data_IF_070632621207
#
_entry.id   IF_070632621207
#
_cell.length_a   1.000
_cell.length_b   1.000
_cell.length_c   1.000
_cell.angle_alpha   90.00
_cell.angle_beta   90.00
_cell.angle_gamma   90.00
#
_symmetry.space_group_name_H-M   'P 1'
#
loop_
_entity.id
_entity.type
_entity.pdbx_description
1 polymer ?
#
# COMPACT_ATOMS: atom_id res chain seq x y z
N UNK A 1 -26.71 -70.50 -10.58
CA UNK A 1 -25.39 -69.80 -9.59
C UNK A 1 -24.74 -68.58 -9.68
N UNK A 2 -25.63 -67.54 -9.10
CA UNK A 2 -25.23 -65.91 -8.69
C UNK A 2 -24.65 -64.58 -9.98
N UNK A 3 -25.00 -64.50 -10.67
CA UNK A 3 -23.72 -63.43 -11.13
C UNK A 3 -23.66 -62.07 -10.32
N UNK A 4 -22.57 -62.06 -9.95
CA UNK A 4 -22.27 -61.27 -8.96
C UNK A 4 -21.59 -59.71 -10.10
N UNK A 5 -22.50 -58.43 -9.37
CA UNK A 5 -22.57 -57.26 -10.24
C UNK A 5 -22.18 -56.60 -9.01
N UNK A 6 -20.54 -56.33 -9.49
CA UNK A 6 -19.78 -55.60 -8.73
C UNK A 6 -19.81 -53.95 -8.75
N UNK A 7 -20.77 -52.93 -8.18
CA UNK A 7 -20.34 -51.86 -8.67
C UNK A 7 -19.74 -50.92 -7.27
N UNK A 8 -18.72 -50.41 -7.91
CA UNK A 8 -17.74 -49.32 -8.23
C UNK A 8 -18.40 -48.03 -7.94
N UNK A 9 -18.69 -47.54 -6.56
CA UNK A 9 -19.16 -46.20 -6.35
C UNK A 9 -17.92 -45.03 -6.17
N UNK A 10 -17.22 -44.88 -7.86
CA UNK A 10 -16.86 -43.58 -7.61
C UNK A 10 -17.10 -41.99 -6.65
N UNK A 11 -16.64 -41.92 -5.23
CA UNK A 11 -17.38 -40.54 -4.94
C UNK A 11 -15.98 -39.63 -5.40
N UNK A 12 -16.39 -38.73 -6.24
CA UNK A 12 -15.59 -37.64 -6.43
C UNK A 12 -15.60 -36.89 -6.00
N UNK A 13 -14.78 -36.46 -4.56
CA UNK A 13 -14.46 -35.25 -3.88
C UNK A 13 -14.46 -34.35 -4.53
N UNK A 14 -15.35 -33.83 -5.14
CA UNK A 14 -14.78 -32.37 -5.58
C UNK A 14 -14.26 -31.93 -4.56
N UNK A 15 -13.11 -31.09 -4.57
CA UNK A 15 -12.60 -30.56 -3.35
C UNK A 15 -13.24 -29.28 -3.76
N UNK A 16 -14.02 -28.52 -2.88
CA UNK A 16 -14.75 -26.68 -3.63
C UNK A 16 -13.32 -26.30 -3.25
N UNK A 17 -12.52 -25.81 -4.02
CA UNK A 17 -11.36 -25.02 -3.68
C UNK A 17 -12.21 -24.16 -3.03
N UNK A 18 -11.10 -23.45 -1.86
CA UNK A 18 -11.48 -22.48 -1.30
C UNK A 18 -11.82 -20.87 -1.85
N UNK A 19 -13.66 -20.62 -1.84
CA UNK A 19 -14.16 -20.03 -2.69
C UNK A 19 -13.72 -18.40 -1.94
N UNK A 20 -13.26 -17.06 -2.42
CA UNK A 20 -13.08 -15.95 -1.84
C UNK A 20 -13.80 -14.87 -2.35
N UNK A 21 -15.20 -15.08 -1.06
CA UNK A 21 -16.04 -14.40 -1.63
C UNK A 21 -15.98 -12.73 -2.08
N UNK A 22 -16.88 -12.22 -3.18
CA UNK A 22 -16.71 -11.02 -3.84
C UNK A 22 -17.64 -10.39 -2.69
N UNK A 23 -17.37 -9.38 -1.51
CA UNK A 23 -17.55 -8.23 -1.27
C UNK A 23 -18.64 -7.15 -1.75
N UNK A 24 -17.60 -6.18 -2.63
CA UNK A 24 -17.85 -5.59 -3.41
C UNK A 24 -17.27 -5.31 -4.54
N UNK A 25 -18.46 -4.68 -5.68
CA UNK A 25 -17.44 -4.37 -7.03
C UNK A 25 -17.53 -3.08 -6.98
N UNK A 26 -16.38 -2.25 -6.92
CA UNK A 26 -15.88 -0.47 -7.03
C UNK A 26 -16.69 0.22 -8.09
N UNK A 27 -16.68 -0.41 -9.38
CA UNK A 27 -17.21 0.01 -10.46
C UNK A 27 -18.15 -0.98 -11.35
N UNK A 28 -19.23 -0.59 -12.37
CA UNK A 28 -19.89 -1.70 -13.47
C UNK A 28 -19.04 -1.94 -14.03
N UNK A 29 -17.62 -1.75 -13.90
CA UNK A 29 -16.70 -2.47 -15.26
C UNK A 29 -16.28 -3.26 -15.12
N UNK A 30 -15.53 -3.42 -16.14
CA UNK A 30 -14.59 -4.85 -15.70
C UNK A 30 -13.68 -5.23 -14.55
N UNK A 31 -13.98 -6.43 -14.20
CA UNK A 31 -13.44 -7.04 -13.14
C UNK A 31 -11.63 -7.00 -12.98
N UNK A 32 -11.31 -7.01 -14.22
CA UNK A 32 -10.22 -7.18 -14.22
C UNK A 32 -9.76 -6.16 -15.04
N UNK A 33 -8.32 -5.24 -14.69
CA UNK A 33 -7.33 -4.15 -15.42
C UNK A 33 -6.19 -3.92 -15.42
N UNK A 34 -5.58 -3.85 -16.36
CA UNK A 34 -3.92 -3.81 -16.34
C UNK A 34 -3.62 -2.03 -15.54
N UNK A 35 -3.10 -2.29 -14.73
CA UNK A 35 -2.63 -0.63 -14.01
C UNK A 35 -1.21 -0.60 -14.19
N UNK A 36 -0.96 0.73 -14.35
CA UNK A 36 0.70 0.44 -14.38
C UNK A 36 1.25 0.74 -13.32
N UNK A 37 2.19 0.23 -12.26
CA UNK A 37 2.66 0.33 -10.99
C UNK A 37 3.70 1.49 -10.91
N UNK A 38 4.47 1.84 -10.14
CA UNK A 38 5.37 3.31 -10.07
C UNK A 38 6.63 2.91 -11.02
N UNK A 39 7.18 1.32 -11.11
CA UNK A 39 8.58 1.60 -12.51
C UNK A 39 7.69 1.20 -13.56
N UNK A 40 6.78 1.69 -13.72
CA UNK A 40 6.09 0.96 -15.11
C UNK A 40 6.04 0.13 -15.58
N UNK A 41 5.66 -0.81 -15.02
CA UNK A 41 5.44 -2.43 -15.58
C UNK A 41 3.99 -2.53 -14.75
N UNK A 42 2.93 -3.35 -16.67
CA UNK A 42 2.06 -3.28 -15.79
C UNK A 42 1.33 -4.32 -14.75
N UNK A 43 0.58 -4.39 -14.30
CA UNK A 43 -0.16 -5.45 -12.94
C UNK A 43 -1.50 -5.87 -13.88
N UNK A 44 -1.67 -6.93 -14.09
CA UNK A 44 -3.59 -7.24 -13.83
C UNK A 44 -3.94 -7.31 -12.47
N UNK A 45 -4.83 -6.55 -12.41
CA UNK A 45 -6.02 -6.41 -10.71
C UNK A 45 -7.09 -6.75 -10.81
N UNK A 46 -7.20 -7.52 -10.06
CA UNK A 46 -8.75 -7.35 -9.58
C UNK A 46 -9.38 -6.35 -9.09
N UNK A 47 -9.88 -5.53 -9.59
CA UNK A 47 -11.03 -4.53 -9.66
C UNK A 47 -12.18 -4.59 -8.48
N UNK A 48 -12.59 -5.77 -8.06
CA UNK A 48 -13.57 -6.29 -7.09
C UNK A 48 -13.01 -6.55 -5.40
N UNK A 49 -13.44 -5.96 -4.96
CA UNK A 49 -12.87 -6.64 -3.91
C UNK A 49 -13.73 -8.01 -2.89
N UNK A 50 -12.72 -8.48 -2.50
CA UNK A 50 -13.12 -9.82 -1.83
C UNK A 50 -13.26 -9.62 -0.68
N UNK A 51 -12.93 -11.05 0.28
CA UNK A 51 -12.86 -11.22 1.71
C UNK A 51 -11.39 -11.08 1.79
N UNK A 52 -11.00 -11.88 0.95
CA UNK A 52 -9.48 -12.04 1.38
C UNK A 52 -8.25 -10.92 1.45
N UNK A 53 -8.79 -9.65 0.19
CA UNK A 53 -8.08 -8.25 0.15
C UNK A 53 -8.66 -7.95 1.53
N UNK A 54 -10.09 -7.87 2.77
CA UNK A 54 -9.88 -6.99 2.95
C UNK A 54 -9.84 -7.60 4.70
N UNK A 55 -9.52 -8.96 4.29
CA UNK A 55 -9.07 -9.50 5.70
C UNK A 55 -7.09 -9.36 5.48
N UNK A 56 -6.62 -8.98 4.07
CA UNK A 56 -4.93 -8.72 4.28
C UNK A 56 -5.31 -6.89 4.49
N UNK A 57 -5.76 -6.10 4.21
CA UNK A 57 -5.91 -5.27 4.96
C UNK A 57 -5.88 -4.99 6.14
N UNK A 58 -7.02 -5.66 6.55
CA UNK A 58 -7.12 -5.58 8.14
C UNK A 58 -5.92 -6.32 8.95
N UNK A 59 -4.76 -6.85 8.43
CA UNK A 59 -3.19 -6.88 8.88
C UNK A 59 -2.41 -5.35 8.71
N UNK A 60 -3.06 -4.63 8.34
CA UNK A 60 -1.81 -3.29 8.17
C UNK A 60 -2.71 -3.06 9.50
N UNK A 61 -1.54 -2.31 10.03
CA UNK A 61 -1.10 -1.71 11.44
C UNK A 61 -0.09 0.15 11.55
N UNK A 62 -0.83 1.15 11.06
CA UNK A 62 -0.51 1.95 10.80
C UNK A 62 1.00 2.86 11.74
N UNK A 63 0.29 2.47 12.89
CA UNK A 63 1.53 2.47 13.97
C UNK A 63 2.94 1.98 14.13
N UNK A 64 2.96 0.91 13.29
CA UNK A 64 4.12 -0.08 13.50
C UNK A 64 4.54 -0.14 12.24
N UNK A 65 3.95 -0.03 11.00
CA UNK A 65 3.93 -0.07 9.67
C UNK A 65 4.50 1.15 9.10
N UNK A 66 3.84 2.06 9.73
CA UNK A 66 4.41 3.67 8.41
C UNK A 66 5.98 3.91 9.26
N UNK A 67 6.72 4.28 7.78
CA UNK A 67 7.94 5.12 8.08
C UNK A 67 7.51 6.79 8.13
N UNK A 68 7.92 7.57 8.70
CA UNK A 68 7.73 9.18 8.60
C UNK A 68 8.97 9.59 8.11
N UNK A 69 9.15 9.98 6.86
CA UNK A 69 10.62 10.71 6.61
C UNK A 69 10.68 12.33 6.65
N UNK A 70 11.25 12.95 6.90
CA UNK A 70 11.23 14.09 7.06
C UNK A 70 12.24 14.59 6.27
N UNK A 71 11.54 15.37 5.08
CA UNK A 71 12.86 16.48 4.46
C UNK A 71 12.42 17.88 4.61
N UNK A 72 13.61 19.03 4.75
CA UNK A 72 13.39 20.18 4.39
C UNK A 72 14.24 20.63 3.54
N UNK A 73 14.85 21.86 3.63
CA UNK A 73 15.76 22.59 2.53
C UNK A 73 17.24 22.21 3.33
N UNK A 74 17.01 21.80 4.90
CA UNK A 74 18.86 21.60 5.33
C UNK A 74 18.85 20.06 5.10
N UNK A 75 18.17 19.61 4.35
CA UNK A 75 18.07 18.00 4.54
C UNK A 75 17.48 17.65 3.28
N UNK A 76 17.62 17.98 2.01
CA UNK A 76 16.75 17.70 1.08
C UNK A 76 17.02 16.69 0.16
N UNK A 77 17.66 15.76 0.35
CA UNK A 77 17.77 14.88 -0.18
C UNK A 77 17.89 13.25 0.50
N UNK A 78 18.46 13.67 1.92
CA UNK A 78 18.46 12.42 3.02
C UNK A 78 17.53 12.78 4.07
N UNK A 79 16.11 12.12 4.16
CA UNK A 79 15.18 12.19 5.18
C UNK A 79 15.60 12.08 6.59
N UNK A 80 15.49 12.82 7.39
CA UNK A 80 15.18 12.30 8.87
C UNK A 80 14.48 11.67 9.62
N UNK A 81 14.43 10.40 10.13
CA UNK A 81 13.04 10.03 10.86
C UNK A 81 12.61 10.61 11.92
N UNK A 82 11.22 10.09 11.88
CA UNK A 82 10.26 10.90 12.51
C UNK A 82 9.17 9.71 13.66
N UNK A 83 9.04 9.38 14.69
CA UNK A 83 8.45 8.24 14.78
C UNK A 83 7.12 9.18 16.28
N UNK A 84 6.19 8.21 15.98
CA UNK A 84 5.00 8.64 16.28
C UNK A 84 4.79 8.62 17.89
N UNK A 85 4.78 9.66 18.86
CA UNK A 85 4.61 9.65 20.43
C UNK A 85 5.81 9.85 20.67
N UNK A 86 7.17 10.48 19.57
CA UNK A 86 8.50 10.86 20.09
C UNK A 86 8.24 12.32 20.14
N UNK A 87 8.19 13.28 21.15
CA UNK A 87 8.10 14.82 20.79
C UNK A 87 9.42 14.95 20.81
N UNK A 88 10.66 14.45 21.43
CA UNK A 88 11.78 14.45 21.62
C UNK A 88 12.91 14.72 20.36
N UNK A 89 12.28 13.81 19.88
CA UNK A 89 12.86 13.52 18.32
C UNK A 89 12.61 14.92 17.45
N UNK A 90 11.25 15.63 17.42
CA UNK A 90 10.70 17.40 16.98
C UNK A 90 11.87 18.17 17.11
N UNK A 91 12.60 18.10 18.22
CA UNK A 91 13.75 19.12 18.86
C UNK A 91 15.34 18.55 18.49
N UNK A 92 15.38 17.39 17.69
CA UNK A 92 16.61 17.09 17.49
C UNK A 92 16.92 16.90 15.56
N UNK A 93 15.76 16.82 15.23
CA UNK A 93 15.41 17.07 13.46
C UNK A 93 15.29 18.42 13.19
N UNK A 94 15.30 18.53 11.89
CA UNK A 94 15.21 19.71 11.00
C UNK A 94 13.61 20.03 11.36
N UNK A 95 12.87 19.64 11.98
CA UNK A 95 11.31 20.02 11.88
C UNK A 95 11.21 21.29 12.85
N UNK A 96 10.37 22.38 12.10
CA UNK A 96 9.97 23.64 12.30
C UNK A 96 8.97 23.80 12.55
N UNK A 97 7.91 24.05 13.53
CA UNK A 97 6.71 24.33 13.65
C UNK A 97 6.18 25.19 13.53
N UNK A 98 6.90 26.42 13.15
CA UNK A 98 6.67 27.65 12.62
C UNK A 98 6.75 27.48 10.57
N UNK A 99 6.92 26.50 10.15
CA UNK A 99 7.07 26.19 8.69
C UNK A 99 5.83 25.11 8.10
N UNK A 100 5.10 25.67 7.35
CA UNK A 100 3.98 24.81 6.93
C UNK A 100 4.42 23.62 6.74
N UNK A 101 3.60 22.82 7.22
CA UNK A 101 3.97 20.66 6.41
C UNK A 101 2.93 20.26 5.54
N UNK A 102 3.79 19.65 4.36
CA UNK A 102 3.09 18.96 3.75
C UNK A 102 3.61 17.87 3.64
N UNK A 103 2.49 16.72 3.90
CA UNK A 103 2.48 15.61 4.10
C UNK A 103 1.90 15.04 2.53
N UNK A 104 3.46 14.03 2.19
CA UNK A 104 2.81 12.77 0.80
C UNK A 104 3.21 12.23 1.39
N UNK A 105 1.84 11.27 0.44
CA UNK A 105 1.14 10.15 0.82
C UNK A 105 1.52 9.37 -0.93
N UNK A 106 2.48 8.47 -0.80
CA UNK A 106 2.35 7.63 -2.24
C UNK A 106 1.01 6.26 -2.55
N UNK A 107 0.72 6.50 -3.75
CA UNK A 107 -0.06 5.35 -4.10
C UNK A 107 0.15 3.82 -4.19
N UNK A 108 -0.42 3.33 -5.06
CA UNK A 108 -0.52 1.17 -5.11
C UNK A 108 1.08 0.96 -5.76
N UNK A 109 1.79 0.35 -4.98
CA UNK A 109 3.23 -0.29 -5.75
C UNK A 109 3.83 0.95 -5.88
N UNK A 110 3.54 1.59 -5.05
CA UNK A 110 5.04 2.95 -5.09
C UNK A 110 6.06 3.09 -3.72
N UNK A 111 6.60 3.33 -3.22
CA UNK A 111 7.73 3.25 -1.99
C UNK A 111 8.31 4.83 -2.16
N UNK A 112 8.96 5.33 -1.00
CA UNK A 112 9.82 6.29 -0.92
C UNK A 112 10.84 6.71 -1.77
N UNK A 113 11.21 5.51 -2.77
CA UNK A 113 12.12 5.35 -3.73
C UNK A 113 11.80 5.98 -4.99
N UNK A 114 10.26 5.95 -4.86
CA UNK A 114 9.73 6.10 -6.13
C UNK A 114 9.79 7.41 -6.54
N UNK A 115 9.39 7.91 -8.24
CA UNK A 115 9.21 9.11 -8.46
C UNK A 115 7.96 10.11 -8.27
N UNK A 116 7.38 9.46 -7.54
CA UNK A 116 6.61 11.28 -6.56
C UNK A 116 7.08 11.40 -5.49
N UNK A 117 8.23 10.81 -4.93
CA UNK A 117 9.08 11.64 -4.10
C UNK A 117 10.16 12.37 -3.95
N UNK A 118 11.00 11.64 -5.56
CA UNK A 118 11.84 12.47 -6.28
C UNK A 118 11.56 13.65 -6.92
N UNK A 119 10.37 13.79 -7.60
CA UNK A 119 9.41 15.15 -7.88
C UNK A 119 9.20 15.80 -7.27
N UNK A 120 8.18 15.22 -6.14
CA UNK A 120 7.45 16.25 -5.42
C UNK A 120 8.25 17.14 -4.13
N UNK A 121 9.24 16.08 -3.34
CA UNK A 121 10.29 16.58 -2.15
C UNK A 121 10.92 17.76 -2.72
N UNK A 122 11.91 18.00 -3.78
CA UNK A 122 12.33 18.60 -4.00
C UNK A 122 11.55 20.38 -5.04
N UNK A 123 10.37 19.79 -5.59
CA UNK A 123 9.37 20.96 -6.27
C UNK A 123 8.91 21.78 -5.10
N UNK A 124 8.53 21.12 -3.98
CA UNK A 124 7.88 21.96 -2.89
C UNK A 124 9.14 22.17 -2.04
N UNK A 125 10.50 21.99 -1.44
CA UNK A 125 11.20 22.57 -1.24
C UNK A 125 12.33 23.61 -1.59
N UNK A 126 11.72 23.79 -3.52
CA UNK A 126 12.02 24.79 -4.27
C UNK A 126 11.46 25.88 -4.26
N UNK A 127 10.14 25.55 -3.98
CA UNK A 127 8.67 26.51 -3.92
C UNK A 127 8.69 27.48 -2.64
N UNK A 128 9.16 26.83 -1.44
CA UNK A 128 8.99 27.21 -0.26
C UNK A 128 9.58 26.85 0.99
N UNK A 129 9.69 27.57 2.30
CA UNK A 129 10.58 26.79 3.32
C UNK A 129 10.00 25.78 4.18
N UNK A 130 9.30 24.61 4.09
CA UNK A 130 8.20 24.19 4.34
C UNK A 130 8.68 23.11 5.19
N UNK A 131 8.46 22.24 5.99
CA UNK A 131 8.52 20.44 6.09
C UNK A 131 7.44 19.81 5.28
N UNK A 132 9.09 19.05 4.78
CA UNK A 132 7.65 17.64 3.39
C UNK A 132 8.01 16.37 4.51
N UNK A 133 6.89 15.70 5.06
CA UNK A 133 6.93 14.84 5.71
C UNK A 133 6.15 13.93 4.38
N UNK A 134 7.22 12.80 4.03
CA UNK A 134 6.54 11.36 3.10
C UNK A 134 6.44 10.10 4.02
N UNK A 135 5.33 9.85 4.15
CA UNK A 135 4.80 8.37 4.48
C UNK A 135 4.84 7.12 3.75
N UNK A 136 5.73 6.94 4.10
CA UNK A 136 5.72 5.22 3.61
C UNK A 136 4.73 4.05 4.10
N UNK A 137 3.79 3.84 3.19
CA UNK A 137 3.14 2.54 3.89
C UNK A 137 2.51 1.52 3.25
#
# INVERSE_FOLDING_TARGET
QTYSTILFCVFAAVSALPHDPILRKLDDGARYQYVQGSDGTPHLVDLWMKASDVAEAARYNPERQNVYHLFTRQNPTVSQPMLIGNEGLLGLNNYNPARRTVVLLHGWLADVTSDFNTVLVPAFLSAEDVNVIVVDW
#
